data_IF_237547058798
#
_entry.id   IF_237547058798
#
_cell.length_a   1.000
_cell.length_b   1.000
_cell.length_c   1.000
_cell.angle_alpha   90.00
_cell.angle_beta   90.00
_cell.angle_gamma   90.00
#
_symmetry.space_group_name_H-M   'P 1'
#
loop_
_entity.id
_entity.type
_entity.pdbx_description
1 polymer ?
#
# COMPACT_ATOMS: atom_id res chain seq x y z
N UNK A 1 -10.61 -22.43 13.84
CA UNK A 1 -10.76 -22.05 12.80
C UNK A 1 -10.92 -20.28 12.47
N UNK A 2 -12.24 -19.72 12.43
CA UNK A 2 -12.04 -18.51 12.16
C UNK A 2 -11.31 -17.50 13.34
N UNK A 3 -11.49 -18.06 14.22
CA UNK A 3 -10.04 -16.98 15.11
C UNK A 3 -9.10 -17.29 14.78
N UNK A 4 -8.39 -18.38 14.07
CA UNK A 4 -7.46 -18.36 14.03
C UNK A 4 -6.90 -17.18 12.41
N UNK A 5 -7.68 -17.21 11.50
CA UNK A 5 -8.25 -16.48 10.63
C UNK A 5 -8.45 -14.66 10.57
N UNK A 6 -9.00 -14.53 11.88
CA UNK A 6 -9.40 -13.25 12.65
C UNK A 6 -8.03 -12.61 13.13
N UNK A 7 -7.10 -13.59 13.66
CA UNK A 7 -5.30 -13.45 14.17
C UNK A 7 -4.64 -12.70 13.50
N UNK A 8 -5.04 -13.48 11.98
CA UNK A 8 -4.02 -13.67 10.69
C UNK A 8 -4.46 -11.95 10.17
N UNK A 9 -5.90 -11.57 9.45
CA UNK A 9 -6.43 -10.74 9.35
C UNK A 9 -6.15 -9.18 9.74
N UNK A 10 -6.99 -9.41 10.88
CA UNK A 10 -6.93 -7.92 11.81
C UNK A 10 -5.57 -7.57 12.08
N UNK A 11 -5.50 -5.99 11.86
CA UNK A 11 -4.34 -5.60 12.72
C UNK A 11 -4.61 -5.12 13.96
N UNK A 12 -3.37 -4.39 14.47
CA UNK A 12 -3.45 -3.81 16.04
C UNK A 12 -2.83 -2.40 15.55
N UNK A 13 -3.79 -1.38 15.18
CA UNK A 13 -3.60 0.03 15.22
C UNK A 13 -3.21 0.52 16.58
N UNK A 14 -1.72 1.40 16.67
CA UNK A 14 -1.00 2.04 17.29
C UNK A 14 -1.41 3.31 16.76
N UNK A 15 -1.69 4.10 17.85
CA UNK A 15 -2.00 5.77 16.78
C UNK A 15 -0.45 6.32 16.81
N UNK A 16 0.41 6.31 17.97
CA UNK A 16 1.40 6.54 18.63
C UNK A 16 2.54 6.12 17.56
N UNK A 17 2.37 5.04 16.89
CA UNK A 17 3.59 4.37 16.25
C UNK A 17 2.88 4.77 15.08
N UNK A 18 2.27 5.22 14.86
CA UNK A 18 1.44 5.68 12.99
C UNK A 18 1.70 6.75 13.04
N UNK A 19 1.60 7.89 13.71
CA UNK A 19 1.87 9.30 13.30
C UNK A 19 3.15 9.70 14.05
N UNK A 20 3.82 9.71 14.75
CA UNK A 20 5.07 9.55 15.68
C UNK A 20 6.19 9.43 14.54
N UNK A 21 6.38 7.78 15.26
CA UNK A 21 7.24 6.66 14.70
C UNK A 21 6.75 6.39 12.84
N UNK A 22 5.73 6.35 12.40
CA UNK A 22 5.51 6.09 10.41
C UNK A 22 6.03 7.28 10.30
N UNK A 23 5.41 8.38 10.75
CA UNK A 23 5.68 9.59 9.76
C UNK A 23 7.08 9.84 9.63
N UNK A 24 7.72 9.85 11.04
CA UNK A 24 9.26 10.69 11.24
C UNK A 24 10.10 8.96 10.17
N UNK A 25 9.80 8.22 9.95
CA UNK A 25 10.57 6.99 9.54
C UNK A 25 10.02 7.35 7.93
N UNK A 26 8.71 7.35 7.51
CA UNK A 26 8.84 7.20 6.32
C UNK A 26 9.52 8.86 5.17
N UNK A 27 9.21 10.10 6.57
CA UNK A 27 10.02 11.14 5.84
C UNK A 27 11.32 10.84 5.46
N UNK A 28 12.42 10.45 6.75
CA UNK A 28 13.56 10.05 6.49
C UNK A 28 13.77 9.10 5.45
N UNK A 29 13.08 8.09 5.30
CA UNK A 29 13.16 7.15 3.82
C UNK A 29 12.93 7.97 2.68
N UNK A 30 11.95 8.76 2.73
CA UNK A 30 11.56 9.18 1.68
C UNK A 30 12.60 10.33 1.52
N UNK A 31 12.99 11.31 1.84
CA UNK A 31 13.69 11.87 1.82
C UNK A 31 15.53 11.60 1.29
N UNK A 32 15.73 10.57 1.72
CA UNK A 32 16.89 9.63 1.17
C UNK A 32 16.28 9.31 -0.59
N UNK A 33 15.49 8.72 -0.96
CA UNK A 33 15.12 8.15 -1.39
C UNK A 33 14.61 8.88 -3.47
N UNK A 34 13.79 9.64 -2.19
CA UNK A 34 12.50 10.73 -3.77
C UNK A 34 12.68 12.10 -3.00
N UNK A 35 12.38 13.17 -4.00
CA UNK A 35 11.89 14.54 -3.98
C UNK A 35 9.94 14.05 -4.11
N UNK A 36 9.56 14.00 -2.97
CA UNK A 36 8.02 13.99 -2.91
C UNK A 36 7.40 15.18 -3.60
N UNK A 37 6.43 14.91 -4.39
CA UNK A 37 5.28 16.42 -4.49
C UNK A 37 3.98 16.10 -4.74
N UNK A 38 3.31 16.42 -4.23
CA UNK A 38 1.87 16.57 -4.07
C UNK A 38 0.85 17.70 -5.03
N UNK A 39 -0.04 17.03 -5.85
CA UNK A 39 -1.05 18.05 -6.61
C UNK A 39 -2.23 16.94 -6.09
N UNK A 40 -3.24 18.05 -6.26
CA UNK A 40 -4.30 18.07 -6.31
C UNK A 40 -5.08 18.50 -7.40
N UNK A 41 -6.26 18.00 -7.80
CA UNK A 41 -6.80 17.97 -9.06
C UNK A 41 -7.86 19.11 -8.89
N UNK A 42 -8.21 19.40 -7.36
CA UNK A 42 -9.17 20.50 -6.69
C UNK A 42 -8.36 21.07 -6.12
N UNK A 43 -8.87 22.45 -5.71
CA UNK A 43 -8.12 22.98 -4.75
C UNK A 43 -8.96 22.49 -3.35
N UNK A 44 -8.30 21.73 -2.27
CA UNK A 44 -8.76 21.42 -1.00
C UNK A 44 -10.08 20.30 -1.37
N UNK A 45 -9.22 19.41 -2.19
CA UNK A 45 -10.75 18.06 -2.65
C UNK A 45 -11.35 17.31 -1.10
N UNK A 46 -10.71 17.80 -0.01
CA UNK A 46 -11.33 17.42 1.56
C UNK A 46 -12.30 18.10 1.81
N UNK A 47 -12.04 19.79 1.49
CA UNK A 47 -13.22 20.68 2.12
C UNK A 47 -14.88 20.42 1.63
N UNK A 48 -15.26 20.10 2.63
CA UNK A 48 -17.05 20.04 2.44
C UNK A 48 -17.10 18.56 2.60
N UNK A 49 -16.34 17.63 2.81
CA UNK A 49 -16.71 16.60 3.42
C UNK A 49 -17.18 16.11 4.48
N UNK A 50 -18.53 15.78 5.21
CA UNK A 50 -18.89 15.24 6.15
C UNK A 50 -18.14 14.74 7.17
N UNK A 51 -18.16 15.02 8.48
CA UNK A 51 -17.19 14.14 9.45
C UNK A 51 -17.31 12.69 9.11
N UNK A 52 -18.46 12.16 8.77
CA UNK A 52 -18.40 10.68 8.94
C UNK A 52 -18.18 10.21 7.62
N UNK A 53 -17.50 11.05 6.63
CA UNK A 53 -17.77 10.08 5.42
C UNK A 53 -16.88 9.08 5.64
N UNK A 54 -17.20 8.06 4.43
CA UNK A 54 -16.49 6.85 4.34
C UNK A 54 -15.35 7.19 2.86
N UNK A 55 -13.97 7.34 3.43
CA UNK A 55 -13.50 7.14 2.14
C UNK A 55 -12.63 6.15 1.75
N UNK A 56 -12.03 5.86 0.39
CA UNK A 56 -11.82 4.87 0.06
C UNK A 56 -11.03 5.49 -1.16
N UNK A 57 -9.35 5.26 -0.88
CA UNK A 57 -8.74 5.53 -1.89
C UNK A 57 -8.44 4.70 -3.18
N UNK A 58 -8.92 4.98 -4.38
CA UNK A 58 -8.51 4.05 -5.10
C UNK A 58 -6.76 4.66 -6.00
N UNK A 59 -6.31 3.53 -6.19
CA UNK A 59 -4.30 3.95 -6.53
C UNK A 59 -3.81 3.01 -7.25
N UNK A 60 -3.27 4.17 -8.81
CA UNK A 60 -2.54 2.91 -9.26
C UNK A 60 -0.87 2.24 -8.58
N UNK A 61 -0.78 0.79 -8.96
CA UNK A 61 0.00 0.51 -8.04
C UNK A 61 1.67 -0.02 -8.83
N UNK A 62 2.93 1.21 -8.46
CA UNK A 62 4.14 1.33 -9.17
C UNK A 62 5.35 0.77 -8.62
N UNK A 63 5.28 0.65 -7.08
CA UNK A 63 6.41 0.93 -6.40
C UNK A 63 5.93 0.14 -4.73
N UNK A 64 6.18 -0.92 -4.18
CA UNK A 64 6.28 -1.37 -3.00
C UNK A 64 5.83 -0.11 -1.92
N UNK A 65 6.88 0.82 -2.46
CA UNK A 65 6.87 2.18 -1.84
C UNK A 65 5.79 3.02 -2.01
N UNK A 66 5.09 3.10 -2.96
CA UNK A 66 3.47 3.17 -2.91
C UNK A 66 2.75 3.51 -1.58
N UNK A 67 2.67 2.16 -0.61
CA UNK A 67 2.35 2.33 0.47
C UNK A 67 3.04 3.46 1.37
N UNK A 68 3.95 3.56 1.59
CA UNK A 68 4.53 4.45 2.37
C UNK A 68 4.64 6.04 1.52
N UNK A 69 4.52 6.41 1.09
CA UNK A 69 4.44 7.41 0.05
C UNK A 69 3.24 7.93 -0.27
N UNK A 70 2.29 7.43 -0.30
CA UNK A 70 0.91 7.33 0.09
C UNK A 70 0.18 7.93 1.57
N UNK A 71 0.81 7.03 2.44
CA UNK A 71 0.61 7.02 3.93
C UNK A 71 1.46 8.45 4.43
N UNK A 72 2.36 8.72 3.86
CA UNK A 72 3.20 10.00 4.05
C UNK A 72 2.70 11.09 3.61
N UNK A 73 2.10 10.94 2.48
CA UNK A 73 1.36 12.06 1.98
C UNK A 73 -0.22 12.72 2.32
N UNK A 74 -0.61 12.16 2.69
CA UNK A 74 -2.12 11.20 3.33
C UNK A 74 -2.19 11.90 5.05
N UNK A 75 -1.13 11.59 5.91
CA UNK A 75 -0.99 11.33 7.19
C UNK A 75 -0.91 12.55 8.16
N UNK A 76 -0.99 13.50 7.67
CA UNK A 76 -1.56 14.75 8.09
C UNK A 76 -3.12 14.99 8.19
N UNK A 77 -3.68 14.40 7.47
CA UNK A 77 -5.58 14.46 7.09
C UNK A 77 -5.95 13.33 7.88
N UNK A 78 -5.45 11.81 7.37
CA UNK A 78 -6.06 10.80 7.83
C UNK A 78 -5.25 9.40 8.19
N UNK A 79 -5.45 8.67 8.58
CA UNK A 79 -4.71 7.08 9.08
C UNK A 79 -5.64 6.08 7.40
N UNK A 80 -4.74 5.75 6.67
CA UNK A 80 -5.22 4.52 5.98
C UNK A 80 -5.37 2.84 6.20
N UNK A 81 -5.61 2.31 5.93
CA UNK A 81 -5.84 0.95 6.38
C UNK A 81 -5.78 0.45 5.09
N UNK A 82 -4.82 -0.65 4.55
CA UNK A 82 -4.14 -1.24 3.60
C UNK A 82 -4.35 -2.53 3.68
N UNK A 83 -4.53 -3.13 2.04
CA UNK A 83 -4.69 -4.71 2.12
C UNK A 83 -3.52 -5.13 1.95
N UNK A 84 -2.77 -5.78 2.72
CA UNK A 84 -1.02 -5.87 2.69
C UNK A 84 -0.93 -7.37 2.56
N UNK A 85 -0.24 -7.76 1.38
CA UNK A 85 0.04 -9.39 1.06
C UNK A 85 0.86 -9.89 1.20
N UNK A 86 1.04 -11.65 1.24
CA UNK A 86 1.67 -12.78 2.16
C UNK A 86 3.29 -12.03 1.77
N UNK A 87 3.78 -11.26 1.93
CA UNK A 87 5.09 -10.82 1.30
C UNK A 87 5.67 -10.21 2.83
N UNK A 88 4.91 -9.09 3.12
CA UNK A 88 5.23 -8.61 4.31
C UNK A 88 4.93 -9.33 5.76
N UNK A 89 4.53 -10.70 5.68
CA UNK A 89 4.58 -11.41 6.83
C UNK A 89 5.96 -11.81 7.38
N UNK A 90 6.53 -11.85 6.81
CA UNK A 90 8.36 -11.31 7.63
C UNK A 90 8.71 -10.24 8.22
N UNK A 91 8.90 -10.67 9.61
CA UNK A 91 9.71 -9.99 10.89
C UNK A 91 10.43 -9.33 10.08
N UNK A 92 10.34 -7.63 10.55
CA UNK A 92 9.50 -7.00 11.43
C UNK A 92 8.60 -6.32 10.57
N UNK A 93 8.38 -6.74 9.31
CA UNK A 93 7.50 -5.94 8.41
C UNK A 93 6.21 -6.12 9.11
N UNK A 94 5.38 -7.71 9.51
CA UNK A 94 4.10 -7.68 9.58
C UNK A 94 3.83 -6.81 10.84
N UNK A 95 4.68 -6.75 11.57
CA UNK A 95 4.50 -5.87 13.12
C UNK A 95 4.03 -4.39 12.35
N UNK A 96 5.05 -3.65 12.02
CA UNK A 96 5.08 -2.51 11.37
C UNK A 96 3.81 -2.38 10.75
N UNK A 97 3.42 -2.85 9.63
CA UNK A 97 1.86 -3.00 9.17
C UNK A 97 0.84 -3.41 9.71
N UNK A 98 0.69 -4.36 10.94
CA UNK A 98 -0.29 -4.29 11.55
C UNK A 98 -0.45 -2.79 12.62
N UNK A 99 0.47 -2.82 13.24
CA UNK A 99 0.54 -1.58 13.60
C UNK A 99 -0.07 -0.20 13.09
N UNK A 100 0.48 0.19 11.57
CA UNK A 100 -0.34 0.78 11.36
C UNK A 100 -1.52 0.56 10.39
N UNK A 101 -2.22 -0.13 11.46
CA UNK A 101 -3.72 -0.38 10.92
C UNK A 101 -3.75 -1.43 9.28
N UNK A 102 -2.89 -1.60 8.96
CA UNK A 102 -2.81 -2.37 7.38
C UNK A 102 -2.83 -3.77 7.56
N UNK A 103 -4.54 -4.55 7.17
CA UNK A 103 -4.64 -6.06 7.24
C UNK A 103 -4.41 -6.80 6.17
N UNK A 104 -3.81 -8.34 6.76
CA UNK A 104 -3.27 -9.15 5.74
C UNK A 104 -4.14 -9.66 4.97
N UNK A 105 -3.97 -10.24 3.51
CA UNK A 105 -4.66 -10.97 2.99
C UNK A 105 -3.67 -12.18 1.88
N UNK A 106 -4.10 -13.25 2.03
CA UNK A 106 -4.25 -14.50 0.90
C UNK A 106 -4.47 -14.43 -0.26
N UNK A 107 -3.87 -13.84 -1.20
CA UNK A 107 -3.66 -13.68 -2.22
C UNK A 107 -4.40 -14.99 -3.11
N UNK A 108 -4.14 -16.24 -3.10
CA UNK A 108 -3.94 -17.38 -3.60
C UNK A 108 -4.73 -18.70 -2.71
N UNK A 109 -4.69 -18.34 -1.87
CA UNK A 109 -5.96 -18.99 -0.82
C UNK A 109 -7.14 -19.17 -1.58
N UNK A 110 -7.80 -20.31 -1.66
CA UNK A 110 -8.94 -20.50 -2.41
C UNK A 110 -9.77 -20.90 -1.17
N UNK A 111 -9.96 -21.42 0.29
CA UNK A 111 -10.94 -21.63 1.27
C UNK A 111 -11.94 -20.71 1.45
N UNK A 112 -13.32 -21.29 1.27
CA UNK A 112 -14.50 -20.71 1.18
C UNK A 112 -14.62 -19.70 2.79
N UNK A 113 -14.53 -20.59 3.65
CA UNK A 113 -14.60 -19.28 5.25
C UNK A 113 -13.34 -18.35 5.55
N UNK A 114 -12.54 -18.90 4.61
CA UNK A 114 -11.53 -17.65 4.74
C UNK A 114 -11.74 -16.41 4.02
N UNK A 115 -12.39 -16.51 2.78
CA UNK A 115 -12.63 -15.47 2.31
C UNK A 115 -14.40 -14.48 2.71
N UNK A 116 -15.27 -15.55 3.42
CA UNK A 116 -16.24 -14.70 3.94
C UNK A 116 -16.21 -14.17 5.17
N UNK A 117 -14.69 -14.84 6.43
CA UNK A 117 -14.02 -13.84 7.26
C UNK A 117 -13.62 -12.62 7.19
N UNK A 118 -12.90 -12.56 5.57
CA UNK A 118 -11.91 -11.38 5.11
C UNK A 118 -13.19 -10.46 4.27
N UNK A 119 -14.20 -11.37 4.18
CA UNK A 119 -15.17 -9.87 3.54
C UNK A 119 -16.10 -9.42 4.47
N UNK A 120 -16.29 -10.15 5.45
CA UNK A 120 -16.91 -9.49 6.83
C UNK A 120 -16.08 -8.50 7.44
N UNK A 121 -14.83 -8.83 7.68
CA UNK A 121 -14.31 -7.71 8.22
C UNK A 121 -13.91 -7.01 7.24
N UNK A 122 -13.97 -6.92 6.43
CA UNK A 122 -13.21 -6.02 5.35
C UNK A 122 -14.79 -5.12 5.00
N UNK A 123 -16.09 -5.37 5.00
CA UNK A 123 -16.97 -4.57 5.13
C UNK A 123 -17.47 -4.60 6.36
N UNK A 124 -16.96 -5.12 7.63
CA UNK A 124 -16.76 -4.16 8.88
C UNK A 124 -16.31 -2.87 9.27
N UNK A 125 -15.35 -3.17 8.54
CA UNK A 125 -14.19 -1.52 8.91
C UNK A 125 -14.61 -0.50 7.62
N UNK A 126 -15.15 -1.23 6.95
CA UNK A 126 -15.68 0.12 5.78
C UNK A 126 -17.15 0.60 6.38
N UNK A 127 -17.96 0.10 7.35
CA UNK A 127 -19.06 0.42 7.69
C UNK A 127 -18.95 1.43 8.61
N UNK A 128 -17.60 0.95 9.17
CA UNK A 128 -17.40 1.98 10.71
C UNK A 128 -16.09 3.11 10.41
N UNK A 129 -16.56 3.57 8.74
CA UNK A 129 -15.33 4.40 8.36
C UNK A 129 -14.03 4.83 8.16
N UNK A 130 -14.00 3.34 8.73
CA UNK A 130 -12.07 3.63 8.76
C UNK A 130 -11.91 3.79 7.07
N UNK A 131 -11.28 5.03 6.84
CA UNK A 131 -10.37 5.14 5.52
C UNK A 131 -9.19 3.75 4.74
N UNK A 132 -9.67 3.65 3.92
CA UNK A 132 -9.52 2.52 3.03
C UNK A 132 -8.68 2.88 1.62
N UNK A 133 -6.97 2.35 1.52
CA UNK A 133 -6.27 2.06 0.30
C UNK A 133 -5.96 0.87 -0.54
N UNK A 134 -6.94 1.63 -1.86
CA UNK A 134 -6.62 0.16 -2.49
C UNK A 134 -6.03 0.22 -3.89
N UNK A 135 -5.10 -0.85 -3.94
CA UNK A 135 -4.90 -0.66 -5.71
C UNK A 135 -5.67 -2.31 -6.63
N UNK A 136 -6.22 -1.74 -7.27
CA UNK A 136 -7.40 -2.35 -7.89
C UNK A 136 -6.34 -3.44 -9.29
N UNK A 137 -5.31 -3.43 -9.51
CA UNK A 137 -4.23 -4.03 -9.95
C UNK A 137 -4.23 -5.25 -9.19
N UNK A 138 -3.97 -5.52 -8.41
CA UNK A 138 -4.11 -6.10 -7.27
C UNK A 138 -2.20 -6.97 -7.87
N UNK A 139 -1.41 -6.26 -7.89
CA UNK A 139 0.37 -5.98 -8.28
C UNK A 139 0.78 -4.64 -8.76
N UNK A 140 2.28 -5.19 -8.79
CA UNK A 140 2.83 -4.54 -9.53
C UNK A 140 2.86 -4.24 -10.87
N UNK A 141 3.03 -3.36 -11.48
CA UNK A 141 3.08 -3.39 -13.12
C UNK A 141 4.96 -3.25 -13.28
N UNK A 142 4.69 -3.52 -14.35
CA UNK A 142 6.14 -4.23 -14.81
C UNK A 142 6.68 -3.16 -15.69
N UNK A 143 5.97 -2.74 -16.72
CA UNK A 143 5.86 -1.71 -18.10
C UNK A 143 5.91 -0.49 -17.78
N UNK A 144 4.95 -0.02 -16.54
CA UNK A 144 4.86 1.40 -16.01
C UNK A 144 3.54 1.37 -16.53
N UNK A 145 2.50 0.85 -17.38
CA UNK A 145 1.47 0.91 -17.85
C UNK A 145 0.13 0.30 -16.69
N UNK A 146 -1.39 0.79 -16.64
CA UNK A 146 -2.44 0.23 -15.74
C UNK A 146 -2.79 -1.07 -16.42
N UNK A 147 -3.00 -1.63 -15.49
CA UNK A 147 -3.26 -3.10 -15.53
C UNK A 147 -5.25 -3.03 -15.34
N UNK A 148 -5.62 -3.91 -15.87
CA UNK A 148 -7.31 -4.39 -15.54
C UNK A 148 -7.01 -4.21 -14.22
N UNK A 149 -8.01 -3.84 -13.54
CA UNK A 149 -8.47 -4.05 -12.31
C UNK A 149 -9.33 -5.31 -12.06
N UNK A 150 -8.63 -6.28 -10.57
CA UNK A 150 -9.72 -6.97 -9.97
C UNK A 150 -10.57 -6.42 -8.68
N UNK A 151 -11.64 -7.48 -9.32
CA UNK A 151 -12.80 -6.72 -8.39
C UNK A 151 -13.18 -7.45 -6.83
N UNK A 152 -12.52 -8.89 -6.57
CA UNK A 152 -12.86 -9.00 -6.00
C UNK A 152 -12.49 -8.70 -4.12
N UNK A 153 -11.32 -7.72 -4.11
CA UNK A 153 -11.39 -6.99 -2.53
C UNK A 153 -12.17 -6.09 -2.49
N UNK A 154 -12.35 -5.32 -4.01
CA UNK A 154 -13.33 -4.14 -4.02
C UNK A 154 -15.10 -4.48 -4.36
N UNK A 155 -15.43 -5.53 -4.63
CA UNK A 155 -16.39 -6.02 -4.02
C UNK A 155 -16.84 -5.96 -2.98
N UNK A 156 -16.28 -6.40 -1.68
CA UNK A 156 -16.29 -5.99 -0.22
C UNK A 156 -16.36 -4.63 0.15
N UNK A 157 -15.44 -3.81 -0.33
CA UNK A 157 -15.37 -2.63 -0.11
C UNK A 157 -16.93 -1.77 -0.38
N UNK A 158 -17.03 -2.04 -1.67
CA UNK A 158 -18.13 -1.37 -2.29
C UNK A 158 -19.33 -1.58 -2.48
N UNK A 159 -18.93 -3.10 -2.10
CA UNK A 159 -20.70 -4.17 -2.01
C UNK A 159 -21.39 -3.30 -0.93
N UNK A 160 -21.13 -2.44 0.34
CA UNK A 160 -21.28 -2.06 1.57
C UNK A 160 -22.21 -1.03 1.04
N UNK A 161 -22.04 -0.22 -0.10
CA UNK A 161 -22.84 0.60 -1.23
C UNK A 161 -24.09 0.08 -1.34
N UNK A 162 -24.45 -1.10 -1.20
CA UNK A 162 -25.52 -1.40 -1.75
C UNK A 162 -27.13 -0.92 -0.45
N UNK A 163 -26.33 -0.03 0.98
CA UNK A 163 -27.15 0.17 1.88
C UNK A 163 -26.92 2.08 1.84
N UNK A 164 -27.87 2.57 1.35
CA UNK A 164 -28.54 3.71 0.80
C UNK A 164 -27.99 4.80 1.35
N UNK A 165 -27.84 4.57 2.90
CA UNK A 165 -27.12 5.61 3.93
C UNK A 165 -25.66 5.50 3.97
N UNK A 166 -25.04 4.34 3.79
CA UNK A 166 -23.51 3.81 3.54
C UNK A 166 -23.36 4.80 2.45
N UNK A 167 -24.09 4.43 1.20
CA UNK A 167 -23.48 5.01 -0.11
C UNK A 167 -24.01 6.10 -0.03
N UNK A 168 -24.99 7.57 0.70
CA UNK A 168 -24.48 8.39 0.71
C UNK A 168 -23.35 8.99 0.87
N UNK A 169 -23.00 8.56 2.25
CA UNK A 169 -21.82 8.87 3.06
C UNK A 169 -20.02 8.51 2.36
N UNK A 170 -20.46 7.54 1.20
CA UNK A 170 -19.23 6.92 0.78
C UNK A 170 -18.18 7.61 -0.30
N UNK A 171 -17.13 7.79 -0.38
CA UNK A 171 -16.61 8.90 -1.42
C UNK A 171 -15.17 7.85 -2.03
N UNK A 172 -15.46 7.82 -3.22
CA UNK A 172 -14.17 7.16 -4.10
C UNK A 172 -13.13 8.60 -4.36
N UNK A 173 -12.05 8.08 -3.96
CA UNK A 173 -10.83 9.40 -4.40
C UNK A 173 -9.88 8.43 -5.48
N UNK A 174 -9.66 8.79 -6.39
CA UNK A 174 -8.62 8.39 -7.22
C UNK A 174 -7.33 8.84 -6.84
N UNK A 175 -6.29 8.77 -6.69
CA UNK A 175 -4.95 8.98 -6.70
C UNK A 175 -3.77 7.94 -7.48
N UNK A 176 -3.37 9.24 -8.20
CA UNK A 176 -1.93 9.02 -9.25
C UNK A 176 -1.08 9.24 -8.49
N UNK A 177 -0.10 7.86 -8.66
CA UNK A 177 1.21 7.67 -8.18
C UNK A 177 2.20 7.55 -9.45
N UNK A 178 3.45 8.22 -9.52
CA UNK A 178 4.59 8.40 -10.94
C UNK A 178 5.93 8.66 -10.10
N UNK A 179 6.72 7.98 -10.58
CA UNK A 179 8.09 8.37 -9.97
C UNK A 179 8.94 8.15 -11.56
N UNK A 180 10.01 8.85 -11.08
CA UNK A 180 11.00 9.07 -12.50
C UNK A 180 11.69 8.54 -12.74
N UNK A 181 11.77 7.05 -11.47
CA UNK A 181 12.61 5.31 -10.88
C UNK A 181 11.78 4.97 -10.05
N UNK A 182 11.77 3.69 -10.47
CA UNK A 182 10.40 3.00 -9.35
C UNK A 182 12.17 2.63 -8.54
N UNK A 183 11.98 1.91 -7.06
CA UNK A 183 13.07 0.85 -6.59
C UNK A 183 13.17 -0.22 -6.85
N UNK A 184 12.30 -0.90 -7.61
CA UNK A 184 12.03 -2.21 -8.00
C UNK A 184 12.63 -2.08 -9.86
N UNK A 185 13.16 -0.94 -10.46
CA UNK A 185 13.51 -1.30 -12.07
C UNK A 185 14.06 -2.38 -12.41
N UNK A 186 14.96 -2.64 -11.65
CA UNK A 186 16.05 -3.89 -12.44
C UNK A 186 15.20 -5.27 -12.20
N UNK A 187 14.17 -5.23 -10.95
CA UNK A 187 14.11 -6.51 -10.84
C UNK A 187 13.30 -6.81 -11.91
N UNK A 188 11.74 -5.67 -11.69
CA UNK A 188 11.20 -5.58 -12.74
C UNK A 188 10.85 -5.65 -14.34
N UNK A 189 12.21 -5.32 -14.96
CA UNK A 189 12.72 -5.16 -15.88
C UNK A 189 13.33 -7.18 -16.28
N UNK A 190 13.89 -7.64 -15.18
CA UNK A 190 14.37 -8.82 -15.63
C UNK A 190 13.01 -10.01 -15.50
N UNK A 191 12.14 -9.11 -14.85
CA UNK A 191 10.51 -10.21 -14.96
C UNK A 191 10.04 -10.30 -16.11
N UNK A 192 9.99 -9.02 -16.45
CA UNK A 192 9.54 -8.87 -18.33
C UNK A 192 10.78 -9.67 -19.07
N UNK A 193 11.46 -9.35 -19.35
CA UNK A 193 12.86 -10.21 -20.03
C UNK A 193 12.41 -11.78 -19.91
N UNK A 194 12.04 -12.13 -18.69
CA UNK A 194 11.49 -13.99 -18.50
C UNK A 194 10.52 -14.19 -19.04
N UNK A 195 9.81 -13.42 -19.59
CA UNK A 195 8.45 -13.83 -20.03
C UNK A 195 7.29 -13.79 -18.90
N UNK A 196 7.51 -13.04 -17.52
CA UNK A 196 6.69 -12.86 -16.18
C UNK A 196 6.70 -14.24 -15.63
N UNK A 197 7.75 -15.18 -15.86
CA UNK A 197 7.98 -16.07 -14.65
C UNK A 197 9.34 -15.40 -13.77
N UNK A 198 8.62 -15.90 -12.33
CA UNK A 198 9.47 -15.08 -11.25
C UNK A 198 10.77 -16.00 -11.26
N UNK A 199 12.48 -15.73 -11.51
CA UNK A 199 13.14 -16.21 -11.36
C UNK A 199 12.86 -17.43 -10.02
N UNK A 200 13.31 -18.72 -9.96
CA UNK A 200 13.03 -19.24 -8.59
C UNK A 200 14.32 -19.13 -7.99
N UNK A 201 15.28 -17.96 -7.71
CA UNK A 201 16.10 -17.89 -6.89
C UNK A 201 15.94 -18.36 -5.67
N UNK A 202 16.93 -19.01 -4.75
CA UNK A 202 16.60 -19.62 -3.21
C UNK A 202 16.73 -18.19 -2.56
N UNK A 203 16.25 -18.27 -1.72
CA UNK A 203 16.25 -17.99 -0.22
C UNK A 203 17.33 -17.32 0.29
N UNK A 204 18.20 -18.14 0.44
CA UNK A 204 19.91 -16.85 0.46
C UNK A 204 20.42 -16.76 -0.68
N UNK A 205 19.83 -16.93 -2.26
CA UNK A 205 20.37 -16.34 -2.69
C UNK A 205 19.89 -14.82 -2.94
N UNK A 206 18.60 -14.55 -2.78
CA UNK A 206 17.74 -13.78 -2.34
C UNK A 206 17.96 -12.51 -0.92
N UNK A 207 18.67 -13.38 0.21
CA UNK A 207 18.99 -12.46 1.09
C UNK A 207 20.37 -11.71 0.75
N UNK A 208 21.48 -12.65 0.04
CA UNK A 208 22.83 -12.13 -0.42
C UNK A 208 22.51 -10.66 -1.00
N UNK A 209 21.63 -10.67 -2.13
CA UNK A 209 21.58 -9.26 -3.03
C UNK A 209 20.95 -8.51 -2.07
N UNK A 210 19.46 -9.08 -1.79
CA UNK A 210 18.93 -7.92 -0.52
C UNK A 210 20.46 -6.90 0.67
N UNK A 211 21.26 -8.20 1.06
CA UNK A 211 22.24 -7.38 2.10
C UNK A 211 23.42 -6.88 1.20
N UNK A 212 24.11 -7.08 0.07
CA UNK A 212 24.92 -6.46 -0.73
C UNK A 212 24.26 -5.39 -0.72
N UNK A 213 23.24 -4.97 -1.59
CA UNK A 213 22.64 -4.29 -2.29
C UNK A 213 21.73 -2.93 -1.27
N UNK A 214 22.25 -3.54 0.20
CA UNK A 214 21.79 -2.26 1.19
C UNK A 214 23.23 -1.68 1.44
N UNK A 215 24.11 -2.76 1.88
CA UNK A 215 25.83 -2.42 2.14
C UNK A 215 26.42 -1.45 1.19
N UNK A 216 25.64 -1.83 0.00
CA UNK A 216 26.55 -1.31 -1.42
C UNK A 216 25.96 0.46 -1.36
N UNK A 217 24.48 0.62 -1.15
CA UNK A 217 23.98 1.64 -1.38
C UNK A 217 23.84 2.31 0.19
N UNK A 218 24.05 2.20 1.21
CA UNK A 218 24.67 2.86 2.23
C UNK A 218 26.24 3.41 2.48
N UNK A 219 27.11 2.89 1.63
CA UNK A 219 28.70 3.00 1.81
C UNK A 219 28.24 4.27 0.95
N UNK A 220 27.30 4.59 -0.16
CA UNK A 220 27.52 5.59 -1.23
C UNK A 220 26.50 6.56 -0.55
N UNK A 221 25.63 6.36 0.53
CA UNK A 221 25.09 7.21 1.72
C UNK A 221 26.21 8.18 2.01
N UNK A 222 26.97 7.36 3.14
CA UNK A 222 28.14 7.91 3.81
C UNK A 222 28.82 8.86 3.20
N UNK A 223 29.33 7.80 1.53
CA UNK A 223 30.23 8.50 1.03
C UNK A 223 30.32 10.17 0.13
N UNK A 224 28.47 10.42 0.44
CA UNK A 224 27.46 11.51 0.00
C UNK A 224 27.86 11.39 -1.82
N UNK A 225 28.20 9.84 -2.14
CA UNK A 225 28.12 9.76 -3.66
C UNK A 225 26.43 8.90 -3.99
N UNK A 226 25.41 9.21 -2.79
CA UNK A 226 24.26 8.74 -3.12
C UNK A 226 23.53 9.78 -4.40
N UNK A 227 22.53 9.11 -5.22
CA UNK A 227 21.74 9.86 -6.16
C UNK A 227 20.47 9.52 -6.12
N UNK A 228 19.92 10.16 -5.44
CA UNK A 228 18.06 9.68 -5.66
C UNK A 228 17.41 9.43 -6.70
N UNK A 229 16.23 8.35 -6.75
CA UNK A 229 15.79 8.29 -7.15
C UNK A 229 14.92 9.14 -8.72
N UNK A 230 14.69 10.30 -8.09
CA UNK A 230 14.04 11.68 -8.68
C UNK A 230 13.11 11.72 -7.94
N UNK A 231 11.88 12.22 -8.48
CA UNK A 231 10.62 12.60 -7.95
C UNK A 231 9.92 11.61 -7.92
N UNK A 232 9.20 11.19 -6.77
CA UNK A 232 7.61 10.94 -6.45
C UNK A 232 6.45 11.99 -6.38
N UNK A 233 5.66 11.72 -7.47
CA UNK A 233 4.51 12.32 -7.40
C UNK A 233 3.36 11.71 -7.19
N UNK A 234 2.48 12.76 -6.01
CA UNK A 234 1.37 11.84 -6.18
C UNK A 234 0.21 13.38 -6.18
N UNK A 235 -0.20 12.72 -7.29
CA UNK A 235 -2.12 13.17 -7.75
C UNK A 235 -3.33 12.82 -7.04
N UNK A 236 -4.09 13.64 -5.77
CA UNK A 236 -5.07 13.16 -5.87
C UNK A 236 -6.31 13.79 -6.32
N UNK A 237 -7.39 13.28 -6.65
CA UNK A 237 -8.47 13.60 -7.42
C UNK A 237 -9.72 14.02 -6.87
#
# INVERSE_FOLDING_TARGET
RVRGYLDEIVPFFNILAYYRLGYSVSRALLSVFYKVSVEYARPDPFRGLPRDSIVVYLMNHRSNADYVVVAFVLMGDVSISYAVGEWARAFPLEYIFKSFGSYFIRRRYREPLYHAVLRAYVQLITRNGVTQGTFPEGGLTRDGKLRPGKIGLHDSILGVAADPEIRARMFVVPVGINYDRVLEDRTLVRELESGGDKPRTSRLTQAREVTSYVFWNTGRLLTRRWKRYGRAAVTIG
#
